data_IF_228068214739
#
_entry.id   IF_228068214739
#
_cell.length_a   1.000
_cell.length_b   1.000
_cell.length_c   1.000
_cell.angle_alpha   90.00
_cell.angle_beta   90.00
_cell.angle_gamma   90.00
#
_symmetry.space_group_name_H-M   'P 1'
#
loop_
_entity.id
_entity.type
_entity.pdbx_description
1 polymer ?
#
# COMPACT_ATOMS: atom_id res chain seq x y z
N UNK A 1 4.35 -0.95 0.46
CA UNK A 1 2.75 -1.39 0.13
C UNK A 1 2.57 -1.76 1.13
N UNK A 2 1.42 -0.85 1.76
CA UNK A 2 0.46 -1.12 2.35
C UNK A 2 -1.01 -1.67 1.97
N UNK A 3 -1.19 -2.86 2.19
CA UNK A 3 -2.42 -3.71 1.81
C UNK A 3 -3.43 -3.76 3.23
N UNK A 4 -4.37 -2.87 3.01
CA UNK A 4 -5.46 -2.96 3.87
C UNK A 4 -6.90 -4.04 3.77
N UNK A 5 -6.72 -4.79 4.74
CA UNK A 5 -7.78 -6.01 4.89
C UNK A 5 -9.10 -5.53 4.44
N UNK A 6 -9.83 -4.92 4.71
CA UNK A 6 -11.00 -4.81 4.43
C UNK A 6 -11.28 -3.00 4.33
N UNK A 7 -12.87 -2.67 3.88
CA UNK A 7 -13.28 -1.33 3.48
C UNK A 7 -13.69 -0.56 5.16
N UNK A 8 -14.36 -1.37 5.70
CA UNK A 8 -14.90 -1.03 7.74
C UNK A 8 -13.35 -0.62 8.22
N UNK A 9 -12.33 -1.39 8.24
CA UNK A 9 -10.87 -0.53 9.14
C UNK A 9 -10.57 0.66 8.10
N UNK A 10 -10.65 0.84 7.11
CA UNK A 10 -10.13 2.30 6.10
C UNK A 10 -10.52 2.94 6.49
N UNK A 11 -11.93 2.94 6.42
CA UNK A 11 -13.06 3.98 7.22
C UNK A 11 -13.20 4.45 8.40
N UNK A 12 -12.59 3.54 9.63
CA UNK A 12 -12.45 3.81 10.76
C UNK A 12 -11.00 4.37 11.05
N UNK A 13 -10.06 3.82 10.25
CA UNK A 13 -8.51 4.25 10.61
C UNK A 13 -8.14 5.14 9.28
N UNK A 14 -8.76 5.43 8.40
CA UNK A 14 -8.66 6.54 6.89
C UNK A 14 -7.88 7.90 7.45
N UNK A 15 -8.12 8.72 8.60
CA UNK A 15 -7.36 9.94 8.47
C UNK A 15 -6.01 9.74 9.80
N UNK A 16 -6.18 8.67 10.15
CA UNK A 16 -4.82 8.44 11.04
C UNK A 16 -4.13 8.38 9.99
N UNK A 17 -4.49 7.35 9.23
CA UNK A 17 -3.00 6.71 8.25
C UNK A 17 -2.82 7.33 7.39
N UNK A 18 -3.73 8.77 6.60
CA UNK A 18 -3.05 9.91 5.90
C UNK A 18 -2.50 10.49 6.82
N UNK A 19 -2.71 10.61 8.37
CA UNK A 19 -2.03 11.91 9.32
C UNK A 19 -0.66 10.93 9.30
N UNK A 20 -0.54 9.81 9.10
CA UNK A 20 0.59 9.01 9.79
C UNK A 20 1.56 9.16 8.43
N UNK A 21 1.09 8.55 7.35
CA UNK A 21 2.38 8.91 6.00
C UNK A 21 2.70 10.32 5.81
N UNK A 22 1.87 10.96 6.34
CA UNK A 22 2.10 12.41 5.54
C UNK A 22 3.10 12.75 6.75
N UNK A 23 2.82 12.37 7.89
CA UNK A 23 3.93 13.01 8.74
C UNK A 23 5.53 12.29 8.70
N UNK A 24 5.12 11.18 8.46
CA UNK A 24 6.58 9.98 9.17
C UNK A 24 7.43 9.76 7.68
N UNK A 25 6.60 9.58 5.86
CA UNK A 25 7.29 9.92 5.43
C UNK A 25 8.23 10.65 4.83
N UNK A 26 9.37 10.27 3.95
CA UNK A 26 10.42 11.81 3.84
C UNK A 26 9.87 11.75 2.50
N UNK A 27 10.29 12.43 1.74
CA UNK A 27 9.84 13.20 0.40
C UNK A 27 10.64 11.94 -0.36
N UNK A 28 11.18 11.49 -0.45
CA UNK A 28 11.41 10.10 -1.42
C UNK A 28 11.23 9.02 -1.55
N UNK A 29 10.21 9.15 -0.35
CA UNK A 29 9.34 7.70 0.00
C UNK A 29 8.14 7.48 -1.17
N UNK A 30 7.83 6.38 -1.06
CA UNK A 30 6.61 5.82 -2.27
C UNK A 30 5.84 4.78 -1.32
N UNK A 31 4.91 5.63 -0.81
CA UNK A 31 3.59 4.52 -0.70
C UNK A 31 2.74 3.90 -1.83
N UNK A 32 2.79 2.42 -2.06
CA UNK A 32 1.43 1.87 -3.05
C UNK A 32 0.85 0.71 -2.16
N UNK A 33 -0.90 1.24 -2.62
CA UNK A 33 -1.44 0.68 -2.02
C UNK A 33 -2.92 -0.19 -3.05
N UNK A 34 -2.60 -1.59 -2.84
CA UNK A 34 -3.98 -1.91 -3.59
C UNK A 34 -4.97 -1.85 -2.80
N UNK A 35 -5.88 -2.72 -3.13
CA UNK A 35 -7.16 -2.45 -3.07
C UNK A 35 -7.50 -3.50 -1.48
N UNK A 36 -8.61 -3.05 -0.84
CA UNK A 36 -8.76 -4.27 0.50
C UNK A 36 -8.99 -5.70 -0.26
N UNK A 37 -8.00 -6.41 0.47
CA UNK A 37 -8.61 -7.84 0.51
C UNK A 37 -9.70 -8.30 0.96
N UNK A 38 -10.94 -7.63 1.47
CA UNK A 38 -11.63 -8.45 1.85
C UNK A 38 -12.91 -7.46 1.08
N UNK A 39 -13.60 -7.99 0.42
CA UNK A 39 -14.39 -6.54 -0.63
C UNK A 39 -15.62 -7.11 -1.13
N UNK A 40 -16.16 -8.38 0.05
CA UNK A 40 -17.59 -8.82 0.45
C UNK A 40 -18.81 -8.41 1.82
N UNK A 41 -19.39 -8.64 2.26
CA UNK A 41 -20.30 -8.83 2.79
C UNK A 41 -20.97 -6.87 2.96
N UNK A 42 -21.62 -6.57 4.09
CA UNK A 42 -22.46 -5.68 4.31
C UNK A 42 -21.67 -3.90 4.39
N UNK A 43 -20.27 -3.97 4.33
CA UNK A 43 -19.66 -3.20 3.98
C UNK A 43 -19.62 -2.13 3.25
N UNK A 44 -20.30 -0.53 3.28
CA UNK A 44 -20.02 0.65 2.44
C UNK A 44 -18.41 0.51 1.85
N UNK A 45 -18.25 0.41 0.45
CA UNK A 45 -17.27 0.53 -0.09
C UNK A 45 -16.84 2.33 -0.21
N UNK A 46 -17.74 3.53 0.80
CA UNK A 46 -17.13 4.51 0.60
C UNK A 46 -15.84 5.39 0.78
N UNK A 47 -14.99 4.71 1.57
CA UNK A 47 -13.37 4.81 2.04
C UNK A 47 -12.71 3.52 1.42
N UNK A 48 -11.68 3.78 0.60
CA UNK A 48 -10.87 2.76 -0.51
C UNK A 48 -9.75 3.08 -0.44
N UNK A 49 -9.19 2.64 -0.82
CA UNK A 49 -7.64 2.73 -0.56
C UNK A 49 -6.96 3.92 -1.92
N UNK A 50 -7.87 4.05 -2.93
CA UNK A 50 -7.72 5.17 -3.19
C UNK A 50 -8.27 6.71 -2.89
N UNK A 51 -8.83 6.63 -1.95
CA UNK A 51 -9.39 7.94 -0.84
C UNK A 51 -7.91 7.66 -0.35
N UNK A 52 -7.10 7.26 0.70
CA UNK A 52 -6.17 7.38 1.45
C UNK A 52 -5.18 7.83 1.05
N UNK A 53 -4.58 6.93 -0.18
CA UNK A 53 -3.68 7.75 -1.33
C UNK A 53 -4.13 9.11 -2.16
N UNK A 54 -5.31 9.73 -1.78
CA UNK A 54 -5.51 10.87 -2.24
C UNK A 54 -5.01 12.12 -1.30
N UNK A 55 -5.45 11.43 -0.15
CA UNK A 55 -5.14 12.36 1.16
C UNK A 55 -3.54 12.23 1.31
N UNK A 56 -2.75 11.33 1.20
CA UNK A 56 -1.22 10.79 1.36
C UNK A 56 -0.57 11.99 0.04
N UNK A 57 -1.65 12.00 -0.65
CA UNK A 57 -0.66 13.10 -2.01
C UNK A 57 -1.32 14.71 -1.74
N UNK A 58 -2.29 14.58 -1.00
CA UNK A 58 -2.65 16.18 -0.44
C UNK A 58 -1.67 16.79 0.48
N UNK A 59 -1.04 15.86 1.15
CA UNK A 59 -0.48 15.94 2.43
C UNK A 59 1.04 16.02 2.18
N UNK A 60 1.36 16.31 0.55
CA UNK A 60 2.97 16.34 -0.31
C UNK A 60 3.75 15.20 -0.51
N UNK A 61 3.34 13.89 -0.20
CA UNK A 61 3.75 12.80 0.12
C UNK A 61 3.84 11.76 -1.38
N UNK A 62 4.39 11.02 -1.91
CA UNK A 62 4.30 10.12 -2.69
C UNK A 62 3.58 9.03 -2.95
N UNK A 63 2.47 9.16 -3.47
CA UNK A 63 1.20 7.55 -3.45
C UNK A 63 0.55 7.52 -4.57
N UNK A 64 0.50 5.77 -4.41
CA UNK A 64 0.22 5.44 -6.09
C UNK A 64 -1.29 4.85 -5.37
N UNK A 65 -2.25 4.28 -5.47
CA UNK A 65 -3.34 3.15 -6.03
C UNK A 65 -2.87 2.63 -7.45
N UNK A 66 -2.89 1.11 -6.82
CA UNK A 66 -3.32 0.30 -7.74
C UNK A 66 -3.90 -0.49 -7.60
N UNK A 67 -4.76 -0.85 -7.88
CA UNK A 67 -5.76 -1.78 -7.40
C UNK A 67 -5.65 -3.73 -7.18
N UNK A 68 -4.47 -3.84 -7.92
CA UNK A 68 -4.26 -5.40 -8.28
C UNK A 68 -3.25 -5.12 -7.18
N UNK A 69 -2.84 -6.44 -6.35
CA UNK A 69 -1.72 -5.68 -5.42
C UNK A 69 -0.13 -6.57 -5.97
N UNK A 70 -0.82 -7.79 -6.96
CA UNK A 70 0.41 -8.25 -7.64
C UNK A 70 1.41 -7.13 -8.85
N UNK A 71 0.36 -6.21 -9.33
CA UNK A 71 0.98 -4.92 -9.79
C UNK A 71 1.37 -3.87 -9.29
N UNK A 72 0.67 -4.01 -7.88
CA UNK A 72 1.26 -2.71 -6.95
C UNK A 72 2.66 -3.28 -6.51
N UNK A 73 3.04 -4.48 -6.40
CA UNK A 73 4.35 -4.75 -6.03
C UNK A 73 5.36 -4.79 -6.95
N UNK A 74 5.23 -5.28 -8.45
CA UNK A 74 5.39 -4.76 -9.62
C UNK A 74 5.84 -3.05 -9.65
N UNK A 75 5.14 -2.67 -9.17
CA UNK A 75 5.28 -0.79 -9.47
C UNK A 75 6.61 -0.39 -8.44
N UNK A 76 6.75 -1.10 -7.07
CA UNK A 76 7.75 -1.05 -6.20
C UNK A 76 9.18 -1.53 -6.83
N UNK A 77 8.82 -3.02 -7.20
CA UNK A 77 10.03 -3.53 -7.96
C UNK A 77 10.51 -2.58 -8.74
N UNK A 78 9.99 -2.15 -9.56
CA UNK A 78 10.68 -1.03 -10.76
C UNK A 78 10.78 0.19 -10.64
N UNK A 79 10.37 0.41 -9.16
CA UNK A 79 10.91 1.94 -8.82
C UNK A 79 12.37 1.77 -7.43
N UNK A 80 12.13 0.82 -7.54
CA UNK A 80 13.14 0.01 -6.25
C UNK A 80 14.87 0.53 -6.95
N UNK A 81 15.71 0.92 -6.11
CA UNK A 81 17.26 1.34 -6.54
C UNK A 81 17.88 0.57 -5.02
N UNK A 82 19.01 0.34 -5.65
CA UNK A 82 20.30 0.10 -4.71
C UNK A 82 20.00 0.82 -3.17
N UNK A 83 20.24 0.59 -2.39
CA UNK A 83 20.20 1.37 -0.80
C UNK A 83 18.87 1.27 -0.35
N UNK A 84 17.88 1.09 -1.21
CA UNK A 84 15.93 1.13 -0.69
C UNK A 84 15.56 -0.06 -0.06
N UNK A 85 15.12 0.47 0.87
CA UNK A 85 14.25 -0.41 1.50
C UNK A 85 12.87 -0.70 1.08
N UNK A 86 12.46 -2.23 1.16
CA UNK A 86 11.13 -2.43 0.73
C UNK A 86 10.22 -3.10 1.64
N UNK A 87 9.07 -2.08 2.05
CA UNK A 87 8.35 -2.92 3.24
C UNK A 87 7.16 -3.35 2.72
N UNK A 88 6.63 -4.44 2.73
CA UNK A 88 5.19 -5.00 2.62
C UNK A 88 4.84 -4.88 3.98
N UNK A 89 2.95 -4.57 3.92
CA UNK A 89 2.24 -4.33 5.57
C UNK A 89 1.25 -4.51 5.34
N UNK A 90 0.24 -5.25 6.41
CA UNK A 90 -1.35 -5.18 6.06
C UNK A 90 -0.89 -6.54 7.46
N UNK A 91 -2.43 -6.54 7.23
CA UNK A 91 -3.14 -7.49 8.52
C UNK A 91 -4.04 -8.59 7.93
N UNK A 92 -3.95 -9.94 8.98
CA UNK A 92 -4.44 -10.61 8.46
C UNK A 92 -4.59 -11.58 7.32
N UNK A 93 -3.04 -11.48 6.44
CA UNK A 93 -2.86 -12.40 5.06
C UNK A 93 -1.62 -12.63 5.30
N UNK A 94 -1.22 -14.07 5.70
CA UNK A 94 -0.53 -15.26 5.55
C UNK A 94 0.27 -14.86 4.16
N UNK A 95 -0.44 -14.68 2.75
CA UNK A 95 0.18 -14.59 1.58
C UNK A 95 1.24 -13.45 1.88
N UNK A 96 0.94 -12.53 2.32
CA UNK A 96 1.95 -10.84 2.02
C UNK A 96 3.48 -11.84 1.76
N UNK A 97 4.05 -12.66 2.97
CA UNK A 97 5.28 -13.14 3.21
C UNK A 97 5.52 -13.60 1.55
N UNK A 98 4.88 -14.51 1.16
CA UNK A 98 4.72 -15.03 -0.09
C UNK A 98 5.28 -14.09 -1.37
N UNK A 99 4.49 -12.77 -1.39
CA UNK A 99 4.62 -11.94 -2.12
C UNK A 99 5.77 -10.85 -1.95
N UNK A 100 6.45 -11.03 -0.82
CA UNK A 100 7.43 -10.05 -0.45
C UNK A 100 8.09 -11.35 -1.35
N UNK A 101 8.67 -12.91 -0.88
CA UNK A 101 9.67 -13.44 -1.28
C UNK A 101 9.50 -12.68 -3.51
N UNK A 102 8.43 -13.09 -3.61
CA UNK A 102 8.43 -13.21 -5.21
C UNK A 102 9.14 -11.64 -5.64
N UNK A 103 9.02 -10.48 -4.63
CA UNK A 103 9.60 -9.64 -4.78
C UNK A 103 10.86 -9.56 -5.07
N UNK A 104 11.61 -9.96 -3.40
CA UNK A 104 12.82 -10.48 -3.93
C UNK A 104 13.55 -10.98 -5.01
N UNK A 105 12.96 -12.07 -5.02
CA UNK A 105 13.12 -13.48 -6.73
C UNK A 105 13.31 -11.71 -7.68
N UNK A 106 12.33 -10.42 -8.17
CA UNK A 106 12.56 -9.78 -9.31
C UNK A 106 13.47 -9.16 -8.97
N UNK A 107 14.20 -8.44 -7.94
CA UNK A 107 15.48 -8.09 -7.51
C UNK A 107 15.93 -8.33 -8.26
N UNK A 108 16.59 -9.43 -8.09
CA UNK A 108 17.19 -10.20 -7.82
C UNK A 108 18.11 -10.51 -9.22
N UNK A 109 16.54 -10.62 -10.14
CA UNK A 109 16.06 -10.85 -11.33
C UNK A 109 17.14 -9.62 -12.49
N UNK A 110 17.28 -8.38 -11.86
CA UNK A 110 17.18 -7.01 -12.48
C UNK A 110 18.76 -7.02 -13.24
#
# INVERSE_FOLDING_TARGET
MFQPHGFGPLKMMGRELVRTFGEKMAADDLLVMPDPVYQGGTVTREVGSDNIVRGVVEAGRNARHVADRTEAARALVAEARAGDRVVVMGARDDTLSLLAEGMVRELAAR
#
